data_IF_523532940240
#
_entry.id   IF_523532940240
#
_cell.length_a   1.000
_cell.length_b   1.000
_cell.length_c   1.000
_cell.angle_alpha   90.00
_cell.angle_beta   90.00
_cell.angle_gamma   90.00
#
_symmetry.space_group_name_H-M   'P 1'
#
loop_
_entity.id
_entity.type
_entity.pdbx_description
1 polymer ?
#
# COMPACT_ATOMS: atom_id res chain seq x y z
N UNK A 1 2.21 -3.52 13.95
CA UNK A 1 1.30 -4.33 13.00
C UNK A 1 1.90 -4.72 11.80
N UNK A 2 1.33 -5.66 11.10
CA UNK A 2 1.79 -6.09 10.52
C UNK A 2 1.21 -6.90 9.22
N UNK A 3 1.39 -6.80 7.98
CA UNK A 3 0.53 -7.18 6.54
C UNK A 3 1.13 -8.38 5.61
N UNK A 4 0.98 -9.06 5.67
CA UNK A 4 1.34 -9.78 4.00
C UNK A 4 0.79 -9.82 2.88
N UNK A 5 1.77 -9.84 1.64
CA UNK A 5 0.85 -9.72 0.30
C UNK A 5 0.26 -10.68 -0.12
N UNK A 6 -0.56 -10.76 -0.29
CA UNK A 6 -1.57 -11.71 -1.21
C UNK A 6 -1.57 -11.85 -2.75
N UNK A 7 -1.89 -12.77 -3.45
CA UNK A 7 -2.12 -12.37 -4.67
C UNK A 7 -3.25 -11.84 -5.25
N UNK A 8 -2.93 -10.67 -6.52
CA UNK A 8 -3.79 -9.69 -7.12
C UNK A 8 -4.60 -10.24 -8.24
N UNK A 9 -5.03 -9.64 -8.67
CA UNK A 9 -5.36 -9.77 -10.38
C UNK A 9 -4.80 -9.00 -10.87
N UNK A 10 -4.14 -9.78 -12.34
CA UNK A 10 -3.71 -9.19 -13.29
C UNK A 10 -3.37 -7.46 -13.59
N UNK A 11 -2.65 -6.75 -13.76
CA UNK A 11 -2.06 -5.87 -14.14
C UNK A 11 -3.16 -5.62 -15.75
N UNK A 12 -3.79 -4.85 -15.47
CA UNK A 12 -4.27 -4.48 -17.18
C UNK A 12 -3.78 -3.82 -18.39
N UNK A 13 -2.37 -2.90 -17.71
CA UNK A 13 -1.57 -2.73 -18.52
C UNK A 13 0.14 -3.27 -18.11
N UNK A 14 -0.47 -4.39 -18.45
CA UNK A 14 0.91 -5.33 -18.64
C UNK A 14 2.69 -4.44 -19.20
N UNK A 15 2.52 -3.80 -20.27
CA UNK A 15 3.57 -3.08 -20.60
C UNK A 15 4.01 -2.36 -19.59
N UNK A 16 3.43 -1.88 -18.44
CA UNK A 16 4.12 -0.93 -17.43
C UNK A 16 4.25 -1.75 -16.43
N UNK A 17 4.40 -3.24 -16.09
CA UNK A 17 4.12 -3.82 -14.63
C UNK A 17 5.88 -3.95 -14.58
N UNK A 18 6.45 -3.57 -13.46
CA UNK A 18 7.45 -3.73 -12.77
C UNK A 18 7.59 -5.45 -12.57
N UNK A 19 9.03 -6.20 -12.79
CA UNK A 19 9.06 -7.64 -12.01
C UNK A 19 8.82 -6.71 -10.55
N UNK A 20 8.17 -8.17 -9.88
CA UNK A 20 8.36 -8.28 -8.33
C UNK A 20 8.94 -7.43 -7.08
N UNK A 21 10.41 -7.80 -7.69
CA UNK A 21 11.86 -7.43 -7.09
C UNK A 21 11.94 -6.07 -6.80
N UNK A 22 11.70 -4.98 -8.28
CA UNK A 22 11.37 -3.94 -8.59
C UNK A 22 10.18 -3.01 -7.73
N UNK A 23 9.11 -3.43 -8.04
CA UNK A 23 8.05 -3.32 -7.61
C UNK A 23 8.35 -3.08 -5.80
N UNK A 24 9.09 -3.76 -5.24
CA UNK A 24 8.75 -3.88 -3.71
C UNK A 24 10.39 -3.19 -3.73
N UNK A 25 11.28 -2.90 -4.23
CA UNK A 25 11.79 -1.69 -4.22
C UNK A 25 11.35 -0.40 -4.63
N UNK A 26 10.62 -0.68 -5.49
CA UNK A 26 9.88 0.84 -5.27
C UNK A 26 8.96 1.10 -3.81
N UNK A 27 8.24 0.17 -3.52
CA UNK A 27 7.83 0.20 -2.45
C UNK A 27 8.42 0.77 -0.86
N UNK A 28 9.96 0.00 -1.21
CA UNK A 28 10.66 0.62 0.18
C UNK A 28 11.17 2.14 -0.42
N UNK A 29 11.35 2.08 -1.43
CA UNK A 29 11.99 3.47 -2.04
C UNK A 29 10.84 4.99 -1.63
N UNK A 30 9.91 4.43 -1.54
CA UNK A 30 8.64 5.45 -1.09
C UNK A 30 8.72 6.25 -0.11
N UNK A 31 9.17 4.89 1.26
CA UNK A 31 9.07 5.76 2.26
C UNK A 31 7.80 6.10 3.49
N UNK A 32 6.52 6.13 2.69
CA UNK A 32 5.19 6.43 3.15
C UNK A 32 4.43 5.94 2.21
N UNK A 33 2.88 5.36 2.79
CA UNK A 33 2.30 4.64 1.91
C UNK A 33 0.83 5.36 2.35
N UNK A 34 -0.30 4.71 2.00
CA UNK A 34 -1.58 4.77 2.46
C UNK A 34 -2.16 3.29 2.67
N UNK A 35 -2.57 3.61 3.98
CA UNK A 35 -3.22 2.08 4.06
C UNK A 35 -4.62 2.04 4.00
N UNK A 36 -4.78 1.34 3.32
CA UNK A 36 -6.67 1.32 3.22
C UNK A 36 -7.07 -0.15 3.80
N UNK A 37 -7.94 -0.09 4.40
CA UNK A 37 -8.87 -0.85 5.52
C UNK A 37 -10.64 -0.24 5.52
N UNK A 38 -11.01 -1.64 6.06
CA UNK A 38 -12.50 -1.21 6.11
C UNK A 38 -12.64 -0.43 7.26
N UNK A 39 -13.31 0.21 7.71
CA UNK A 39 -13.88 1.27 9.08
C UNK A 39 -14.71 0.53 10.10
N UNK A 40 -14.05 0.26 11.10
CA UNK A 40 -15.00 -0.73 12.14
C UNK A 40 -16.42 -0.62 12.38
N UNK A 41 -16.99 0.56 12.60
CA UNK A 41 -18.07 0.94 12.75
C UNK A 41 -19.13 1.23 11.57
N UNK A 42 -18.22 1.74 10.93
CA UNK A 42 -19.24 1.68 9.19
C UNK A 42 -19.59 1.01 8.18
N UNK A 43 -17.75 0.07 8.27
CA UNK A 43 -17.81 -0.82 6.98
C UNK A 43 -17.59 -0.12 5.15
N UNK A 44 -17.28 1.11 5.92
CA UNK A 44 -16.59 1.75 4.69
C UNK A 44 -15.06 1.69 4.36
N UNK A 45 -14.63 1.49 3.06
CA UNK A 45 -12.97 1.76 3.10
C UNK A 45 -12.83 3.30 3.48
N UNK A 46 -11.61 2.75 4.25
CA UNK A 46 -10.88 4.21 4.42
C UNK A 46 -8.87 4.26 4.76
N UNK A 47 -8.62 5.31 4.17
CA UNK A 47 -7.41 5.81 3.69
C UNK A 47 -6.48 6.21 4.95
N UNK A 48 -5.46 6.04 5.09
CA UNK A 48 -4.58 6.31 6.12
C UNK A 48 -3.10 6.29 5.57
N UNK A 49 -2.52 7.40 5.83
CA UNK A 49 -1.11 7.78 5.71
C UNK A 49 -0.19 6.53 6.91
N UNK A 50 0.72 6.22 6.26
CA UNK A 50 1.47 5.16 7.38
C UNK A 50 3.00 5.46 6.44
N UNK A 51 4.08 5.38 7.94
CA UNK A 51 5.79 5.60 7.47
C UNK A 51 6.09 4.08 7.75
N UNK A 52 5.88 2.79 6.63
CA UNK A 52 6.23 1.23 7.10
C UNK A 52 7.24 1.33 6.35
N UNK A 53 8.08 -0.16 6.83
CA UNK A 53 9.12 -0.70 6.20
C UNK A 53 8.82 -1.63 6.24
N UNK A 54 9.39 -2.25 4.64
CA UNK A 54 8.47 -3.62 3.43
C UNK A 54 10.30 -4.49 3.65
N UNK A 55 9.82 -5.72 3.71
CA UNK A 55 10.83 -6.67 3.35
C UNK A 55 10.67 -7.08 2.09
N UNK A 56 11.94 -7.80 1.86
CA UNK A 56 12.30 -8.45 0.22
C UNK A 56 11.00 -9.30 0.16
N UNK A 57 10.86 -9.91 1.15
CA UNK A 57 9.41 -11.08 0.92
C UNK A 57 8.31 -10.92 0.85
N UNK A 58 7.89 -9.13 0.98
CA UNK A 58 6.66 -9.06 0.81
C UNK A 58 6.07 -8.55 2.06
N UNK A 59 6.27 -8.37 3.07
CA UNK A 59 5.47 -8.30 4.47
C UNK A 59 6.07 -6.77 4.90
N UNK A 60 5.07 -6.26 5.83
CA UNK A 60 5.14 -4.63 5.59
C UNK A 60 4.72 -4.49 7.32
N UNK A 61 5.95 -3.87 7.71
CA UNK A 61 5.20 -3.61 9.42
C UNK A 61 5.28 -1.78 9.27
N UNK A 62 4.69 -1.45 10.21
CA UNK A 62 4.53 -0.24 10.95
C UNK A 62 4.49 -0.21 12.24
N UNK A 63 4.89 0.96 13.01
CA UNK A 63 4.85 1.65 14.26
C UNK A 63 3.06 2.21 14.68
N UNK A 64 2.17 1.71 15.42
CA UNK A 64 1.30 2.39 15.95
C UNK A 64 1.75 2.54 17.48
N UNK A 65 1.27 3.90 17.69
CA UNK A 65 1.45 4.55 19.37
C UNK A 65 0.35 4.03 20.09
N UNK A 66 -0.87 3.23 19.71
CA UNK A 66 -1.93 3.09 20.07
C UNK A 66 -2.64 2.04 19.53
N UNK A 67 -2.97 1.09 20.11
CA UNK A 67 -3.28 -0.35 19.86
C UNK A 67 -5.26 0.13 19.42
N UNK A 68 -6.05 0.84 19.92
CA UNK A 68 -6.79 1.38 19.66
C UNK A 68 -7.42 2.41 18.60
N UNK A 69 -6.54 2.51 18.08
CA UNK A 69 -6.15 3.38 16.70
C UNK A 69 -7.45 3.21 15.73
N UNK A 70 -7.92 3.66 15.01
CA UNK A 70 -8.86 3.30 14.26
C UNK A 70 -8.69 2.09 13.03
N UNK A 71 -7.32 2.46 12.90
CA UNK A 71 -6.77 1.58 11.79
C UNK A 71 -6.54 -0.27 12.48
N UNK A 72 -5.96 -0.02 13.90
CA UNK A 72 -5.93 -0.97 14.66
C UNK A 72 -7.14 -2.12 15.09
N UNK A 73 -8.33 -1.16 14.94
CA UNK A 73 -9.50 -2.04 15.10
C UNK A 73 -10.64 -2.55 13.95
N UNK A 74 -10.08 -1.40 12.89
CA UNK A 74 -10.55 -1.87 11.63
C UNK A 74 -9.70 -3.40 11.57
N UNK A 75 -8.68 -3.33 11.00
CA UNK A 75 -7.52 -5.07 10.63
C UNK A 75 -8.00 -5.76 11.87
N UNK A 76 -8.32 -5.31 12.99
CA UNK A 76 -8.86 -6.42 13.59
C UNK A 76 -10.47 -7.38 13.53
N UNK A 77 -10.98 -6.27 13.39
CA UNK A 77 -12.37 -6.63 12.57
C UNK A 77 -12.51 -7.00 11.40
N UNK A 78 -11.30 -6.59 10.37
CA UNK A 78 -11.53 -7.00 9.34
C UNK A 78 -9.83 -6.95 8.51
N UNK A 79 -9.34 -8.31 8.78
CA UNK A 79 -7.85 -8.25 8.43
C UNK A 79 -7.69 -8.03 6.88
N UNK A 80 -8.76 -7.51 6.01
CA UNK A 80 -8.31 -7.34 4.38
C UNK A 80 -8.05 -6.01 5.02
N UNK A 81 -6.27 -5.77 3.61
CA UNK A 81 -6.17 -4.48 3.54
C UNK A 81 -5.11 -4.10 2.42
N UNK A 82 -5.04 -2.84 1.64
CA UNK A 82 -4.05 -2.43 0.57
C UNK A 82 -3.15 -1.36 1.64
N UNK A 83 -1.71 -1.33 1.04
CA UNK A 83 -1.02 -0.42 0.52
C UNK A 83 -0.62 0.00 -0.66
N UNK A 84 -0.70 1.01 -0.67
CA UNK A 84 -0.38 2.32 -2.18
C UNK A 84 1.09 2.94 -2.01
N UNK A 85 2.00 2.45 -2.44
CA UNK A 85 3.22 3.00 -2.22
C UNK A 85 3.61 4.37 -3.47
N UNK A 86 4.29 5.42 -3.34
CA UNK A 86 3.98 6.32 -4.84
C UNK A 86 5.50 6.45 -4.37
N UNK A 87 6.67 5.85 -5.42
CA UNK A 87 7.88 5.96 -5.54
C UNK A 87 8.38 7.73 -5.63
N UNK A 88 7.81 7.98 -7.01
CA UNK A 88 7.40 9.12 -6.95
C UNK A 88 6.23 9.28 -8.38
N UNK A 89 6.35 11.10 -8.34
CA UNK A 89 5.47 11.55 -9.29
C UNK A 89 5.75 13.02 -10.02
N UNK A 90 5.79 13.01 -10.81
CA UNK A 90 5.89 14.25 -11.88
C UNK A 90 5.50 14.24 -12.88
N UNK A 91 4.48 15.80 -12.56
CA UNK A 91 3.40 16.52 -13.74
C UNK A 91 4.56 16.70 -14.88
N UNK A 92 3.94 16.09 -16.57
CA UNK A 92 4.62 16.34 -17.34
C UNK A 92 3.39 17.12 -18.09
N UNK A 93 3.10 18.55 -17.87
CA UNK A 93 1.78 18.91 -18.75
C UNK A 93 2.00 19.75 -19.84
N UNK A 94 3.59 19.36 -20.94
CA UNK A 94 3.72 19.56 -22.17
C UNK A 94 3.16 18.67 -22.50
N UNK A 95 3.04 17.23 -22.26
CA UNK A 95 2.63 15.69 -22.66
C UNK A 95 1.66 15.63 -22.14
N UNK A 96 0.39 16.60 -21.53
CA UNK A 96 -0.92 15.83 -20.94
C UNK A 96 -0.80 14.68 -20.31
N UNK A 97 0.42 14.38 -19.49
CA UNK A 97 0.61 13.41 -18.52
C UNK A 97 1.32 13.10 -17.03
N UNK A 98 1.39 11.93 -16.22
CA UNK A 98 2.28 12.04 -15.42
C UNK A 98 3.25 10.82 -15.27
N UNK A 99 4.67 11.34 -14.98
CA UNK A 99 5.52 10.25 -15.11
C UNK A 99 6.00 9.83 -13.78
N UNK A 100 5.26 8.59 -13.18
CA UNK A 100 4.72 8.30 -11.90
C UNK A 100 5.81 6.60 -11.99
N UNK A 101 6.23 6.21 -10.77
CA UNK A 101 6.10 4.75 -10.14
C UNK A 101 5.35 4.07 -8.98
N UNK A 102 4.68 3.42 -8.84
CA UNK A 102 3.51 2.96 -7.82
C UNK A 102 3.86 1.09 -7.34
N UNK A 103 3.40 1.39 -6.16
CA UNK A 103 3.23 -0.08 -5.85
C UNK A 103 2.12 -0.28 -5.04
N UNK A 104 1.26 -1.24 -5.50
CA UNK A 104 0.04 -1.24 -4.63
C UNK A 104 0.02 -3.06 -4.01
N UNK A 105 -0.04 -3.13 -2.75
CA UNK A 105 0.10 -4.12 -1.87
C UNK A 105 -1.01 -4.54 -1.83
N UNK A 106 -1.80 -6.02 -1.90
CA UNK A 106 -3.08 -6.28 -1.31
C UNK A 106 -2.58 -7.77 -0.07
N UNK A 107 -3.11 -7.50 1.15
CA UNK A 107 -2.80 -8.58 2.15
C UNK A 107 -4.20 -8.58 2.84
N UNK A 108 -3.96 -9.48 4.05
CA UNK A 108 -4.01 -9.54 5.21
C UNK A 108 -3.24 -9.05 6.82
N UNK A 109 -4.18 -8.80 7.69
CA UNK A 109 -3.15 -8.48 8.71
C UNK A 109 -3.72 -9.68 9.52
#
# INVERSE_FOLDING_TARGET
MTISAQPQRPMRRRDRELPREEALRAARAAGHAVLSFIHPDTGVPQGVPISPVVTPEGIVYWHSTNEASLKGEGLKKDPRASLTFIAYAEDLPEEYTVDYASTVMTGRA
#
